data_IF_640645236443
#
_entry.id   IF_640645236443
#
_cell.length_a   1.000
_cell.length_b   1.000
_cell.length_c   1.000
_cell.angle_alpha   90.00
_cell.angle_beta   90.00
_cell.angle_gamma   90.00
#
_symmetry.space_group_name_H-M   'P 1'
#
loop_
_entity.id
_entity.type
_entity.pdbx_description
1 polymer ?
#
# COMPACT_ATOMS: atom_id res chain seq x y z
N UNK A 1 -8.62 12.67 3.73
CA UNK A 1 -7.69 11.77 3.68
C UNK A 1 -6.34 12.86 4.01
N UNK A 2 -6.13 12.66 5.32
CA UNK A 2 -4.44 13.14 5.97
C UNK A 2 -3.64 12.28 5.72
N UNK A 3 -2.25 12.71 4.64
CA UNK A 3 -1.23 12.34 4.45
C UNK A 3 -0.25 12.84 4.32
N UNK A 4 1.03 12.89 4.46
CA UNK A 4 2.28 13.53 3.78
C UNK A 4 2.29 13.30 1.97
N UNK A 5 2.57 13.89 1.49
CA UNK A 5 2.63 13.69 0.16
C UNK A 5 3.45 12.72 -0.43
N UNK A 6 5.12 13.01 0.13
CA UNK A 6 5.83 12.20 0.04
C UNK A 6 5.86 10.78 0.44
N UNK A 7 5.08 10.63 1.26
CA UNK A 7 4.65 9.53 1.97
C UNK A 7 3.77 8.11 1.18
N UNK A 8 3.16 8.67 0.39
CA UNK A 8 2.15 8.09 -0.33
C UNK A 8 2.53 7.97 -2.10
N UNK A 9 1.65 6.88 -2.76
CA UNK A 9 1.35 7.25 -4.17
C UNK A 9 -0.26 7.26 -3.68
N UNK A 10 -0.67 8.42 -4.73
CA UNK A 10 -2.06 8.83 -4.49
C UNK A 10 -2.80 8.88 -6.21
N UNK A 11 -3.49 8.08 -6.06
CA UNK A 11 -4.12 7.68 -7.27
C UNK A 11 -5.49 7.89 -7.73
N UNK A 12 -5.70 9.45 -8.13
CA UNK A 12 -6.75 10.19 -8.20
C UNK A 12 -7.97 9.26 -9.48
N UNK A 13 -7.25 8.63 -10.14
CA UNK A 13 -7.92 8.02 -11.23
C UNK A 13 -7.87 6.28 -11.40
N UNK A 14 -8.48 5.33 -10.30
CA UNK A 14 -8.17 4.16 -10.79
C UNK A 14 -7.90 3.60 -12.01
N UNK A 15 -8.37 3.94 -12.80
CA UNK A 15 -8.30 3.37 -14.29
C UNK A 15 -7.18 3.20 -15.15
N UNK A 16 -6.17 4.72 -14.65
CA UNK A 16 -4.87 4.50 -15.04
C UNK A 16 -4.15 3.82 -14.25
N UNK A 17 -4.41 3.40 -13.13
CA UNK A 17 -3.29 2.42 -12.28
C UNK A 17 -3.97 0.66 -12.73
N UNK A 18 -5.19 0.21 -13.39
CA UNK A 18 -5.96 -0.94 -13.87
C UNK A 18 -6.26 -1.11 -12.64
N UNK A 19 -6.93 -0.21 -11.66
CA UNK A 19 -7.69 -0.63 -10.60
C UNK A 19 -9.34 -0.35 -10.92
N UNK A 20 -9.85 -0.98 -10.22
CA UNK A 20 -11.57 -0.59 -10.51
C UNK A 20 -11.73 0.12 -9.91
N UNK A 21 -12.72 0.98 -10.28
CA UNK A 21 -13.57 2.29 -10.31
C UNK A 21 -15.03 2.25 -10.09
N UNK A 22 -15.45 2.06 -8.96
CA UNK A 22 -16.55 1.82 -7.74
C UNK A 22 -17.26 2.65 -8.53
N UNK A 23 -17.14 3.84 -8.12
CA UNK A 23 -17.33 5.02 -8.11
C UNK A 23 -16.68 6.22 -9.01
N UNK A 24 -17.47 6.90 -9.60
CA UNK A 24 -16.58 8.12 -10.68
C UNK A 24 -15.70 9.01 -9.66
N UNK A 25 -15.72 9.32 -8.28
CA UNK A 25 -14.60 9.65 -7.32
C UNK A 25 -14.33 9.30 -6.89
N UNK A 26 -13.66 8.03 -7.23
CA UNK A 26 -12.69 6.83 -6.13
C UNK A 26 -11.23 7.44 -6.06
N UNK A 27 -10.53 7.22 -5.09
CA UNK A 27 -9.40 7.69 -4.88
C UNK A 27 -8.59 6.66 -4.56
N UNK A 28 -7.27 6.01 -4.51
CA UNK A 28 -6.81 5.31 -3.95
C UNK A 28 -5.35 5.16 -3.28
N UNK A 29 -5.13 5.64 -2.45
CA UNK A 29 -3.70 6.19 -1.51
C UNK A 29 -3.18 4.57 -1.53
N UNK A 30 -1.80 4.62 -1.78
CA UNK A 30 -0.73 3.65 -1.26
C UNK A 30 0.33 4.23 -0.39
N UNK A 31 0.93 3.18 0.77
CA UNK A 31 1.87 3.64 1.81
C UNK A 31 3.17 3.54 1.08
N UNK A 32 4.27 4.02 0.92
CA UNK A 32 5.61 3.72 0.45
C UNK A 32 6.53 3.38 1.57
N UNK A 33 7.57 2.25 1.35
CA UNK A 33 8.42 1.54 2.63
C UNK A 33 8.38 1.33 3.67
N UNK A 34 8.49 1.40 4.45
CA UNK A 34 7.89 1.07 5.78
C UNK A 34 7.12 1.92 7.20
N UNK A 35 6.43 2.71 5.89
CA UNK A 35 4.86 3.34 6.36
C UNK A 35 3.81 2.15 6.34
N UNK A 36 2.76 2.76 6.98
CA UNK A 36 1.17 2.23 7.28
C UNK A 36 0.21 3.22 7.55
N UNK A 37 -0.77 2.74 6.97
CA UNK A 37 -2.29 4.18 7.40
C UNK A 37 -2.32 2.74 8.83
N UNK A 38 -3.02 4.10 9.76
CA UNK A 38 -3.20 3.65 10.89
C UNK A 38 -5.03 4.89 11.31
N UNK A 39 -5.99 4.21 11.65
CA UNK A 39 -7.03 4.75 12.04
C UNK A 39 -6.65 5.73 13.04
N UNK A 40 -7.73 7.25 12.89
CA UNK A 40 -7.43 8.28 14.31
C UNK A 40 -7.54 7.81 15.04
N UNK A 41 -8.79 7.35 15.25
CA UNK A 41 -9.40 6.80 17.21
C UNK A 41 -8.64 5.35 17.20
N UNK A 42 -7.82 5.61 18.33
CA UNK A 42 -7.45 4.57 19.37
C UNK A 42 -5.74 4.56 18.93
N UNK A 43 -5.73 5.36 17.87
CA UNK A 43 -3.93 5.49 17.57
C UNK A 43 -3.05 4.97 18.02
N UNK A 44 -3.10 5.17 19.50
CA UNK A 44 -1.72 4.41 20.31
C UNK A 44 -1.80 3.09 20.27
N UNK A 45 -3.08 2.13 20.28
CA UNK A 45 -3.21 1.21 20.38
C UNK A 45 -3.29 0.40 19.20
N UNK A 46 -3.36 1.08 17.97
CA UNK A 46 -3.12 0.21 16.57
C UNK A 46 -1.45 0.70 16.57
N UNK A 47 -1.04 1.68 16.41
CA UNK A 47 0.64 1.88 16.60
C UNK A 47 1.08 0.53 17.18
N UNK A 48 1.00 0.90 18.69
CA UNK A 48 1.59 -0.29 19.30
C UNK A 48 1.73 -2.19 19.11
N UNK A 49 0.18 -1.84 18.32
CA UNK A 49 -0.13 -3.37 17.51
C UNK A 49 0.49 -3.74 16.12
N UNK A 50 0.85 -2.97 15.51
CA UNK A 50 1.81 -2.77 14.36
C UNK A 50 3.10 -2.23 14.22
N UNK A 51 3.40 -1.92 14.66
CA UNK A 51 4.68 -1.42 15.08
C UNK A 51 5.75 -2.59 15.14
N UNK A 52 6.50 -2.69 14.46
CA UNK A 52 7.50 -3.72 14.10
C UNK A 52 7.18 -4.94 14.08
N UNK A 53 6.17 -5.09 13.18
CA UNK A 53 5.34 -6.42 12.73
C UNK A 53 5.51 -6.07 10.84
N UNK A 54 5.85 -7.15 10.90
CA UNK A 54 5.57 -7.35 9.00
C UNK A 54 4.16 -7.09 8.66
N UNK A 55 4.18 -6.07 7.68
CA UNK A 55 3.18 -5.23 7.45
C UNK A 55 3.07 -5.16 5.43
N UNK A 56 2.18 -5.18 4.88
CA UNK A 56 2.20 -5.68 3.27
C UNK A 56 0.82 -5.14 3.16
N UNK A 57 0.65 -4.68 1.91
CA UNK A 57 -0.52 -3.70 0.69
C UNK A 57 0.18 -2.34 0.58
N UNK A 58 1.08 -1.86 0.47
CA UNK A 58 2.10 -0.89 -0.31
C UNK A 58 2.62 -1.35 -1.35
N UNK A 59 3.33 0.02 -1.70
CA UNK A 59 4.01 -0.23 -2.78
C UNK A 59 5.76 -0.54 -2.59
N UNK A 60 6.09 -1.00 -1.50
CA UNK A 60 7.62 -1.17 -1.31
C UNK A 60 7.94 -1.78 -2.84
N UNK A 61 9.45 -1.83 -2.87
CA UNK A 61 9.94 -2.23 -3.41
C UNK A 61 10.41 -4.14 -3.49
N UNK A 62 9.95 -4.71 -2.32
CA UNK A 62 9.77 -5.95 -1.88
C UNK A 62 8.57 -6.41 -1.81
N UNK A 63 7.52 -5.46 -2.03
CA UNK A 63 6.10 -5.91 -2.01
C UNK A 63 5.69 -5.93 -4.21
N UNK A 64 6.50 -4.83 -4.68
CA UNK A 64 6.43 -4.85 -6.11
C UNK A 64 7.11 -5.92 -7.03
N UNK A 65 8.38 -6.27 -6.16
CA UNK A 65 9.25 -7.23 -7.09
C UNK A 65 8.96 -8.68 -7.03
N UNK A 66 8.36 -9.51 -7.62
CA UNK A 66 7.79 -10.56 -7.43
C UNK A 66 8.90 -11.53 -8.50
N UNK A 67 9.87 -12.52 -7.88
CA UNK A 67 10.71 -13.57 -8.40
C UNK A 67 10.17 -13.89 -8.92
N UNK A 68 10.55 -14.20 -10.47
CA UNK A 68 9.82 -15.73 -10.82
C UNK A 68 10.50 -17.18 -11.32
N UNK A 69 10.83 -18.11 -11.44
CA UNK A 69 11.45 -19.21 -11.45
C UNK A 69 11.26 -20.30 -12.56
N UNK A 70 11.58 -20.61 -13.69
CA UNK A 70 11.43 -21.40 -14.52
C UNK A 70 12.23 -22.63 -14.82
N UNK A 71 11.40 -23.90 -14.12
CA UNK A 71 11.51 -25.28 -14.27
C UNK A 71 11.97 -25.70 -15.26
N UNK A 72 13.04 -26.47 -15.92
CA UNK A 72 13.33 -27.06 -16.89
C UNK A 72 14.23 -28.52 -16.30
N UNK A 73 13.41 -29.57 -17.07
CA UNK A 73 13.61 -30.97 -16.92
C UNK A 73 15.41 -31.29 -17.55
N UNK A 74 16.15 -32.14 -16.49
CA UNK A 74 17.42 -32.51 -16.78
C UNK A 74 17.48 -33.39 -18.10
#
# INVERSE_FOLDING_TARGET
>A
LQYEQGDVLAIKDPHKAGLPRPNISSTFIFAKEDIFFLYPNNYNHYHNYYKNTFQHGGISLEEMICPIVFMEKK
#
